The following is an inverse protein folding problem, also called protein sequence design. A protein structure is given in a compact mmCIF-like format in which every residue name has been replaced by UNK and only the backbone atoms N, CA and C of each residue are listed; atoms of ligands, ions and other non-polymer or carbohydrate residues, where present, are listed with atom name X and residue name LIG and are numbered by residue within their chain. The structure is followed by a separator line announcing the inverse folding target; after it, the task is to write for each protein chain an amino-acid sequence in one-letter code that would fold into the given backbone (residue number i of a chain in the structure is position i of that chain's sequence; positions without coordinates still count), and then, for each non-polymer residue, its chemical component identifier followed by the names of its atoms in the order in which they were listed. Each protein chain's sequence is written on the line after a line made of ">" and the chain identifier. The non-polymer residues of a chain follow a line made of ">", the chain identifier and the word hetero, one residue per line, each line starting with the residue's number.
data_IF_195411937420
#
_entry.id   IF_195411937420
#
_cell.length_a   1.000
_cell.length_b   1.000
_cell.length_c   1.000
_cell.angle_alpha   90.00
_cell.angle_beta   90.00
_cell.angle_gamma   90.00
#
_symmetry.space_group_name_H-M   'P 1'
#
loop_
_entity.id
_entity.type
_entity.pdbx_description
1 polymer ?
#
# COMPACT_ATOMS: atom_id res chain seq x y z
N UNK A 1 -12.05 11.19 -0.60
CA UNK A 1 -13.28 10.54 0.35
C UNK A 1 -14.70 10.90 -0.44
N UNK A 2 -14.98 11.68 -1.23
CA UNK A 2 -16.31 11.66 -2.46
C UNK A 2 -16.39 10.21 -2.89
N UNK A 3 -15.71 9.54 -3.64
CA UNK A 3 -16.34 8.55 -4.43
C UNK A 3 -16.38 7.24 -3.60
N UNK A 4 -16.04 7.13 -2.03
CA UNK A 4 -15.95 6.45 -0.72
C UNK A 4 -17.60 6.15 -0.51
N UNK A 5 -18.12 7.81 -0.56
CA UNK A 5 -19.48 7.62 0.14
C UNK A 5 -20.20 7.86 -1.70
N UNK A 6 -20.17 8.02 -2.94
CA UNK A 6 -20.48 7.71 -3.79
C UNK A 6 -20.97 6.36 -4.06
N UNK A 7 -20.07 5.09 -3.34
CA UNK A 7 -20.01 3.71 -3.80
C UNK A 7 -20.63 2.95 -2.53
N UNK A 8 -21.24 3.65 -1.62
CA UNK A 8 -21.83 3.03 -0.61
C UNK A 8 -20.47 2.44 0.51
N UNK A 9 -19.20 3.05 -0.02
CA UNK A 9 -17.53 2.49 1.26
C UNK A 9 -17.32 1.41 -0.12
N UNK A 10 -17.65 0.63 -1.32
CA UNK A 10 -17.02 0.34 -2.03
C UNK A 10 -15.61 0.55 -2.78
N UNK A 11 -15.77 1.67 -2.92
CA UNK A 11 -14.45 2.36 -3.43
C UNK A 11 -12.97 2.45 -2.69
N UNK A 12 -12.40 2.00 -2.36
CA UNK A 12 -11.11 1.86 -1.20
C UNK A 12 -10.43 3.21 -1.59
N UNK A 13 -10.03 3.97 -0.60
CA UNK A 13 -9.79 5.08 0.30
C UNK A 13 -8.06 4.49 0.60
N UNK A 14 -7.68 3.61 0.61
CA UNK A 14 -6.03 3.15 1.09
C UNK A 14 -6.00 1.41 1.49
N UNK A 15 -5.17 1.18 1.90
CA UNK A 15 -4.54 -0.39 1.70
C UNK A 15 -5.20 -1.07 2.95
N UNK A 16 -5.77 -0.44 4.11
CA UNK A 16 -6.77 -0.74 4.78
C UNK A 16 -8.20 -1.40 4.25
N UNK A 17 -8.68 -0.43 3.82
CA UNK A 17 -9.80 -1.06 2.91
C UNK A 17 -9.82 -2.01 1.98
N UNK A 18 -8.79 -2.51 1.67
CA UNK A 18 -8.94 -3.95 0.39
C UNK A 18 -8.73 -4.95 1.38
N UNK A 19 -10.49 -5.54 1.78
CA UNK A 19 -10.71 -7.10 2.19
C UNK A 19 -10.28 -8.41 1.13
N UNK A 20 -9.62 -9.06 2.24
CA UNK A 20 -9.82 -10.38 1.66
C UNK A 20 -11.46 -10.75 1.75
N UNK A 21 -11.76 -12.45 1.48
CA UNK A 21 -13.09 -13.10 1.47
C UNK A 21 -13.42 -13.17 3.22
N UNK A 22 -12.34 -12.88 3.70
CA UNK A 22 -12.27 -13.55 4.93
C UNK A 22 -12.98 -12.09 5.90
N UNK A 23 -12.99 -10.60 5.29
CA UNK A 23 -13.21 -9.66 5.81
C UNK A 23 -12.28 -9.01 6.47
N UNK A 24 -10.94 -9.37 6.45
CA UNK A 24 -9.99 -8.75 6.94
C UNK A 24 -9.26 -8.16 6.08
N UNK A 25 -8.22 -7.23 6.22
CA UNK A 25 -7.12 -6.31 5.44
C UNK A 25 -6.34 -7.65 4.56
N UNK A 26 -5.84 -7.16 3.77
CA UNK A 26 -5.87 -8.05 2.57
C UNK A 26 -4.06 -7.73 2.37
N UNK A 27 -4.09 -6.71 2.51
CA UNK A 27 -2.69 -5.69 2.86
C UNK A 27 -2.54 -5.61 4.45
N UNK A 28 -1.74 -6.18 5.35
CA UNK A 28 -1.51 -6.28 6.62
C UNK A 28 -0.33 -5.15 7.17
N UNK A 29 0.06 -4.21 8.21
CA UNK A 29 0.75 -3.63 8.33
C UNK A 29 2.26 -4.61 8.89
N UNK A 30 2.09 -5.76 8.94
CA UNK A 30 3.26 -7.19 9.50
C UNK A 30 4.08 -7.16 8.38
N UNK A 31 2.98 -7.01 7.14
CA UNK A 31 3.56 -6.75 5.95
C UNK A 31 4.27 -6.44 5.03
N UNK A 32 4.25 -5.08 5.68
CA UNK A 32 5.25 -3.87 5.20
C UNK A 32 6.48 -4.23 4.61
N UNK A 33 7.54 -4.34 5.68
CA UNK A 33 8.79 -4.61 5.75
C UNK A 33 9.23 -5.45 4.34
N UNK A 34 8.11 -6.59 4.54
CA UNK A 34 8.41 -8.22 3.55
C UNK A 34 8.79 -7.13 1.84
N UNK A 35 7.52 -6.14 1.85
CA UNK A 35 7.06 -5.43 0.68
C UNK A 35 8.03 -4.70 0.46
N UNK A 36 8.34 -3.82 1.16
CA UNK A 36 9.48 -3.08 0.97
C UNK A 36 11.38 -3.39 0.56
N UNK A 37 11.40 -5.09 1.25
CA UNK A 37 12.47 -5.68 0.57
C UNK A 37 12.01 -6.28 -0.54
N UNK A 38 11.05 -6.65 -0.65
CA UNK A 38 10.96 -7.17 -2.21
C UNK A 38 10.63 -5.99 -3.34
N UNK A 39 10.19 -4.84 -2.61
CA UNK A 39 9.71 -3.93 -4.13
C UNK A 39 11.39 -2.97 -4.96
N UNK A 40 12.17 -3.45 -3.26
CA UNK A 40 13.97 -2.84 -3.94
C UNK A 40 14.16 -3.54 -5.29
N UNK A 41 13.77 -4.93 -5.52
CA UNK A 41 14.32 -5.72 -6.32
C UNK A 41 13.31 -5.18 -7.64
N UNK A 42 12.37 -4.88 -7.55
CA UNK A 42 11.74 -4.27 -9.07
C UNK A 42 12.06 -3.61 -9.88
N UNK A 43 12.07 -4.11 -10.90
CA UNK A 43 13.11 -2.90 -12.04
C UNK A 43 12.41 -1.75 -12.12
N UNK A 44 10.87 -1.63 -11.99
CA UNK A 44 10.24 -0.23 -11.75
C UNK A 44 11.27 1.09 -10.98
N UNK A 45 12.05 0.36 -9.92
CA UNK A 45 12.54 1.78 -9.31
C UNK A 45 13.18 2.51 -9.90
N UNK A 46 13.80 1.86 -11.05
CA UNK A 46 15.04 2.45 -12.10
C UNK A 46 14.11 4.39 -12.98
N UNK A 47 13.05 3.76 -12.64
CA UNK A 47 12.29 5.03 -13.34
C UNK A 47 11.63 6.05 -12.02
N UNK A 48 12.06 5.93 -10.69
CA UNK A 48 11.73 6.77 -9.79
C UNK A 48 12.47 7.69 -9.58
N UNK A 49 12.47 9.28 -9.85
CA UNK A 49 13.04 10.33 -9.70
C UNK A 49 14.08 10.91 -8.46
N UNK A 50 13.61 9.52 -7.34
CA UNK A 50 14.16 9.63 -6.06
C UNK A 50 14.88 8.28 -5.53
N UNK A 51 16.02 7.95 -5.32
CA UNK A 51 16.71 7.12 -4.55
C UNK A 51 15.87 6.54 -4.01
N UNK A 52 15.11 5.29 -3.54
CA UNK A 52 14.52 4.57 -2.58
C UNK A 52 15.43 3.79 -2.10
N UNK A 53 15.19 3.56 -0.15
CA UNK A 53 15.74 2.65 0.79
C UNK A 53 14.22 2.28 1.60
N UNK A 54 14.39 0.98 1.99
CA UNK A 54 12.98 0.34 3.03
C UNK A 54 12.76 1.05 3.94
N UNK A 55 13.07 2.69 4.54
CA UNK A 55 12.45 3.35 5.32
C UNK A 55 11.46 3.94 4.55
N UNK A 56 11.81 4.54 3.42
CA UNK A 56 11.17 5.64 2.30
C UNK A 56 10.40 4.63 1.97
N UNK A 57 9.79 3.52 1.52
CA UNK A 57 8.86 2.54 0.94
C UNK A 57 8.05 2.28 2.23
N UNK A 58 8.49 2.08 3.58
CA UNK A 58 7.84 2.00 4.69
C UNK A 58 6.71 3.29 4.80
N UNK A 59 7.44 4.24 4.81
CA UNK A 59 6.60 5.62 5.20
C UNK A 59 5.48 5.59 3.97
N UNK A 60 5.86 5.38 3.08
CA UNK A 60 4.77 5.62 2.02
C UNK A 60 3.58 4.56 2.08
N UNK A 61 3.49 3.33 2.29
CA UNK A 61 2.95 2.31 3.03
C UNK A 61 2.29 2.63 4.19
N UNK A 62 3.08 3.50 5.29
CA UNK A 62 2.46 3.69 6.06
C UNK A 62 1.32 4.99 6.22
N UNK A 63 1.65 5.73 5.55
CA UNK A 63 0.28 6.75 4.60
C UNK A 63 -0.27 6.51 3.74
N UNK A 64 -0.41 5.49 2.97
CA UNK A 64 -1.07 4.69 2.42
C UNK A 64 -2.37 3.46 2.92
N UNK A 65 -2.28 3.40 4.13
CA UNK A 65 -3.58 2.15 4.86
C UNK A 65 -4.21 2.80 5.41
#
# INVERSE_FOLDING_TARGET
>A
RQLKELTDGRHPTGLSDILGRDGRPLVKRTDFSLIAEISLGDASIVYNPVELRIPDINRVLEQSY
#
